data_IF_697167868942
#
_entry.id   IF_697167868942
#
_cell.length_a   1.000
_cell.length_b   1.000
_cell.length_c   1.000
_cell.angle_alpha   90.00
_cell.angle_beta   90.00
_cell.angle_gamma   90.00
#
_symmetry.space_group_name_H-M   'P 1'
#
loop_
_entity.id
_entity.type
_entity.pdbx_description
1 polymer ?
#
# COMPACT_ATOMS: atom_id res chain seq x y z
N UNK A 1 -0.84 48.79 -5.26
CA UNK A 1 -2.31 49.00 -4.53
C UNK A 1 -2.29 50.06 -3.82
N UNK A 2 -3.30 50.41 -3.77
CA UNK A 2 -3.91 51.66 -2.75
C UNK A 2 -4.45 50.85 -1.19
N UNK A 3 -4.48 51.75 -0.60
CA UNK A 3 -4.89 51.34 0.49
C UNK A 3 -6.45 51.13 0.84
N UNK A 4 -8.10 51.98 -0.32
CA UNK A 4 -8.84 51.39 -0.91
C UNK A 4 -9.11 50.54 -1.23
N UNK A 5 -8.19 49.32 -1.69
CA UNK A 5 -8.04 47.93 -2.26
C UNK A 5 -7.74 47.05 -1.31
N UNK A 6 -6.90 47.44 -0.29
CA UNK A 6 -6.43 46.37 0.54
C UNK A 6 -7.84 46.81 1.62
N UNK A 7 -8.24 47.51 1.86
CA UNK A 7 -9.77 47.32 2.65
C UNK A 7 -10.76 47.04 1.89
N UNK A 8 -10.96 46.83 0.81
CA UNK A 8 -12.08 46.26 -0.34
C UNK A 8 -11.32 44.92 0.01
N UNK A 9 -10.64 44.48 -0.16
CA UNK A 9 -10.27 42.82 -0.09
C UNK A 9 -10.31 42.17 1.24
N UNK A 10 -9.94 42.98 2.16
CA UNK A 10 -9.90 42.66 4.02
C UNK A 10 -11.78 42.42 4.06
N UNK A 11 -12.05 43.16 3.72
CA UNK A 11 -13.57 43.49 4.06
C UNK A 11 -14.82 42.04 3.25
N UNK A 12 -14.26 42.00 2.01
CA UNK A 12 -14.44 41.14 1.36
C UNK A 12 -14.62 39.56 1.63
N UNK A 13 -12.90 39.46 1.87
CA UNK A 13 -12.76 37.94 2.75
C UNK A 13 -13.71 37.96 4.62
N UNK A 14 -13.53 39.05 5.00
CA UNK A 14 -14.30 39.36 6.65
C UNK A 14 -15.90 38.68 6.09
N UNK A 15 -16.63 39.85 5.05
CA UNK A 15 -18.23 39.20 4.71
C UNK A 15 -18.32 37.33 4.10
N UNK A 16 -16.82 37.24 3.72
CA UNK A 16 -17.03 35.67 3.25
C UNK A 16 -16.84 34.82 4.24
N UNK A 17 -16.52 35.06 5.53
CA UNK A 17 -15.87 34.32 6.62
C UNK A 17 -17.56 34.34 7.60
N UNK A 18 -17.44 35.85 8.01
CA UNK A 18 -19.22 36.00 8.75
C UNK A 18 -20.09 35.08 8.32
N UNK A 19 -20.61 34.53 6.80
CA UNK A 19 -21.24 33.83 6.43
C UNK A 19 -21.28 32.10 6.53
N UNK A 20 -20.11 31.68 6.96
CA UNK A 20 -19.11 30.33 6.85
C UNK A 20 -19.78 29.69 8.09
N UNK A 21 -21.45 29.10 8.14
CA UNK A 21 -21.32 28.06 9.33
C UNK A 21 -21.40 26.71 8.72
N UNK A 22 -19.93 25.71 9.89
CA UNK A 22 -19.77 24.35 9.51
C UNK A 22 -20.61 23.62 9.55
N UNK A 23 -21.52 23.62 10.00
CA UNK A 23 -23.01 22.72 9.69
C UNK A 23 -23.12 22.57 9.03
N UNK A 24 -24.22 24.11 7.98
CA UNK A 24 -24.43 23.98 6.20
C UNK A 24 -23.11 23.68 5.38
N UNK A 25 -21.31 24.11 5.22
CA UNK A 25 -21.19 23.14 5.20
C UNK A 25 -20.59 22.03 5.11
N UNK A 26 -21.07 21.04 5.62
CA UNK A 26 -20.44 19.45 6.57
C UNK A 26 -21.64 19.16 5.52
N UNK A 27 -22.46 18.77 4.66
CA UNK A 27 -23.21 18.03 4.13
C UNK A 27 -23.34 17.92 2.77
N UNK A 28 -23.71 19.42 2.50
CA UNK A 28 -23.43 19.39 0.53
C UNK A 28 -22.05 19.91 -0.16
N UNK A 29 -21.11 20.95 0.44
CA UNK A 29 -20.08 21.16 -0.02
C UNK A 29 -18.57 19.73 -0.07
N UNK A 30 -19.09 19.12 1.12
CA UNK A 30 -17.97 17.60 1.49
C UNK A 30 -18.22 17.21 0.02
N UNK A 31 -19.76 16.47 -0.38
CA UNK A 31 -19.90 15.80 -1.60
C UNK A 31 -19.82 16.46 -2.54
N UNK A 32 -19.72 17.86 -3.07
CA UNK A 32 -19.30 18.51 -4.36
C UNK A 32 -17.51 18.20 -4.85
N UNK A 33 -17.05 18.26 -3.08
CA UNK A 33 -15.44 18.23 -3.07
C UNK A 33 -15.10 16.77 -3.24
N UNK A 34 -15.94 15.59 -3.11
CA UNK A 34 -15.47 14.56 -3.51
C UNK A 34 -15.77 14.32 -4.77
N UNK A 35 -17.15 14.37 -5.44
CA UNK A 35 -17.53 14.42 -6.77
C UNK A 35 -16.42 15.34 -7.40
N UNK A 36 -15.67 15.95 -7.19
CA UNK A 36 -14.25 16.57 -8.17
C UNK A 36 -13.22 16.10 -8.10
N UNK A 37 -13.35 14.82 -6.97
CA UNK A 37 -11.80 14.40 -7.43
C UNK A 37 -11.74 13.46 -7.92
N UNK A 38 -11.13 13.32 -9.42
CA UNK A 38 -10.38 12.47 -9.88
C UNK A 38 -9.18 11.64 -9.33
N UNK A 39 -9.70 11.05 -8.34
CA UNK A 39 -8.51 9.77 -7.59
C UNK A 39 -9.69 8.62 -7.42
N UNK A 40 -9.04 7.29 -7.68
CA UNK A 40 -9.96 6.51 -6.65
C UNK A 40 -11.15 6.18 -5.67
N UNK A 41 -12.21 5.52 -5.75
CA UNK A 41 -12.98 5.00 -4.93
C UNK A 41 -12.06 4.94 -3.23
N UNK A 42 -11.06 4.04 -3.60
CA UNK A 42 -10.11 3.91 -2.10
C UNK A 42 -9.45 5.45 -1.40
N UNK A 43 -8.98 6.28 -2.54
CA UNK A 43 -8.48 7.55 -2.34
C UNK A 43 -9.54 8.17 -1.25
N UNK A 44 -10.81 8.59 -1.86
CA UNK A 44 -11.80 8.90 -1.51
C UNK A 44 -12.38 8.42 -0.21
N UNK A 45 -12.14 7.51 0.09
CA UNK A 45 -12.59 6.90 1.50
C UNK A 45 -11.43 7.54 2.49
N UNK A 46 -10.47 7.34 1.76
CA UNK A 46 -9.39 8.10 2.89
C UNK A 46 -9.56 9.74 2.81
N UNK A 47 -9.89 10.04 2.01
CA UNK A 47 -9.91 11.71 2.17
C UNK A 47 -11.45 12.03 3.07
N UNK A 48 -12.49 11.17 2.64
CA UNK A 48 -13.42 11.48 3.78
C UNK A 48 -13.20 11.22 5.22
N UNK A 49 -12.44 9.78 5.34
CA UNK A 49 -12.01 9.58 6.80
C UNK A 49 -10.99 10.93 7.39
N UNK A 50 -10.15 11.62 6.93
CA UNK A 50 -9.70 12.21 7.26
C UNK A 50 -9.79 13.74 7.17
N UNK A 51 -10.76 14.25 6.35
CA UNK A 51 -11.73 15.19 6.44
C UNK A 51 -12.84 15.47 7.81
N UNK A 52 -13.48 14.08 8.30
CA UNK A 52 -14.42 13.89 9.17
C UNK A 52 -13.59 13.93 10.35
N UNK A 53 -12.18 13.57 10.42
CA UNK A 53 -11.64 14.03 11.77
C UNK A 53 -11.50 15.33 12.04
N UNK A 54 -11.20 16.11 10.96
CA UNK A 54 -10.91 17.53 11.26
C UNK A 54 -12.03 18.41 11.40
N UNK A 55 -13.16 18.23 11.14
CA UNK A 55 -14.39 18.86 11.24
C UNK A 55 -14.97 18.23 12.76
N UNK A 56 -14.67 17.30 12.86
CA UNK A 56 -14.56 16.84 14.42
C UNK A 56 -14.56 17.47 15.03
N UNK A 57 -12.73 18.00 15.11
CA UNK A 57 -12.08 18.58 16.15
C UNK A 57 -12.45 20.24 16.02
N UNK A 58 -12.89 21.05 14.69
CA UNK A 58 -13.53 22.07 14.35
C UNK A 58 -14.46 21.54 15.66
N UNK A 59 -15.24 20.83 15.47
CA UNK A 59 -17.00 20.91 16.23
C UNK A 59 -16.63 20.95 17.82
N UNK A 60 -15.52 19.82 18.17
CA UNK A 60 -15.62 19.96 19.35
C UNK A 60 -14.88 21.40 20.39
N UNK A 61 -14.35 22.06 19.24
CA UNK A 61 -13.50 23.31 19.71
C UNK A 61 -14.48 24.62 19.54
N UNK A 62 -15.63 24.52 19.11
CA UNK A 62 -16.59 25.44 18.72
C UNK A 62 -16.08 26.00 17.67
N UNK A 63 -15.32 25.38 16.70
CA UNK A 63 -14.87 26.60 15.93
C UNK A 63 -15.66 26.35 14.58
N UNK A 64 -16.12 28.04 14.08
CA UNK A 64 -17.07 27.95 13.09
C UNK A 64 -16.51 28.83 11.45
N UNK A 65 -15.96 28.69 11.99
CA UNK A 65 -14.68 29.92 11.08
C UNK A 65 -13.36 29.39 11.07
N UNK A 66 -12.74 28.46 10.69
CA UNK A 66 -11.69 28.13 10.71
C UNK A 66 -10.60 28.64 10.14
N UNK A 67 -8.95 28.85 11.24
CA UNK A 67 -8.14 29.87 10.62
C UNK A 67 -6.75 28.93 10.22
N UNK A 68 -5.77 29.65 9.56
CA UNK A 68 -4.61 28.94 10.07
C UNK A 68 -3.94 28.13 11.09
N UNK A 69 -4.28 29.18 12.51
CA UNK A 69 -3.90 28.30 13.25
C UNK A 69 -4.78 27.16 13.91
N UNK A 70 -6.10 27.26 13.48
CA UNK A 70 -6.78 25.58 13.97
C UNK A 70 -5.89 24.90 13.41
N UNK A 71 -5.81 24.86 12.03
CA UNK A 71 -5.31 23.63 11.19
C UNK A 71 -3.55 23.11 11.95
N UNK A 72 -3.02 23.97 12.68
CA UNK A 72 -1.82 24.13 13.46
C UNK A 72 -2.28 23.14 14.33
N UNK A 73 -3.33 23.83 15.66
CA UNK A 73 -4.27 23.38 16.47
C UNK A 73 -4.60 21.87 16.41
N UNK A 74 -4.82 21.32 15.26
CA UNK A 74 -5.31 19.98 14.61
C UNK A 74 -4.46 18.85 14.33
N UNK A 75 -2.96 19.54 13.70
CA UNK A 75 -1.75 18.80 13.97
C UNK A 75 -1.38 18.47 15.09
N UNK A 76 -1.44 19.53 15.96
CA UNK A 76 -1.04 19.31 17.28
C UNK A 76 -1.46 18.16 18.39
N UNK A 77 -3.19 18.39 18.08
CA UNK A 77 -4.00 17.91 18.73
C UNK A 77 -3.86 16.01 18.27
N UNK A 78 -3.59 15.60 16.47
CA UNK A 78 -2.72 14.62 16.32
C UNK A 78 -1.48 14.03 16.52
N UNK A 79 -0.59 15.37 17.05
CA UNK A 79 0.47 14.65 17.85
C UNK A 79 0.29 13.89 19.32
N UNK A 80 -0.42 15.01 19.81
CA UNK A 80 -0.21 14.39 20.89
C UNK A 80 -1.32 12.96 21.17
N UNK A 81 -2.32 12.93 20.37
CA UNK A 81 -2.72 11.69 20.20
C UNK A 81 -1.70 10.70 20.06
N UNK A 82 -0.58 10.99 19.19
CA UNK A 82 0.36 9.70 19.29
C UNK A 82 -0.12 9.09 17.52
N UNK A 83 -0.67 9.67 17.05
CA UNK A 83 -0.36 9.32 15.38
C UNK A 83 0.50 9.48 14.53
N UNK A 84 0.75 8.60 13.62
CA UNK A 84 2.26 8.43 13.32
C UNK A 84 2.42 9.42 12.34
N UNK A 85 3.72 10.08 12.06
CA UNK A 85 3.89 11.09 11.25
C UNK A 85 3.18 11.02 9.76
N UNK A 86 3.24 9.91 8.97
CA UNK A 86 2.26 9.15 8.10
C UNK A 86 1.45 9.89 7.80
N UNK A 87 0.33 9.49 8.97
CA UNK A 87 -0.91 9.77 9.28
C UNK A 87 -1.40 10.95 9.49
N UNK A 88 -0.64 11.89 10.00
CA UNK A 88 -0.53 13.13 10.48
C UNK A 88 -0.64 14.01 8.84
N UNK A 89 0.46 13.48 8.08
CA UNK A 89 1.36 13.65 7.03
C UNK A 89 -0.58 13.56 5.75
N UNK A 90 -0.88 12.53 5.86
CA UNK A 90 -1.99 12.21 5.19
C UNK A 90 -3.60 13.03 5.43
N UNK A 91 -3.73 13.12 6.72
CA UNK A 91 -5.10 14.32 7.32
C UNK A 91 -4.65 15.30 6.41
N UNK A 92 -3.30 16.05 6.95
CA UNK A 92 -3.05 17.63 6.24
C UNK A 92 -3.05 17.22 4.74
N UNK A 93 -2.64 16.78 4.45
CA UNK A 93 -2.90 16.31 2.67
C UNK A 93 -4.19 16.43 2.22
N UNK A 94 -5.20 15.70 2.92
CA UNK A 94 -6.49 15.73 2.88
C UNK A 94 -6.98 17.43 3.04
N UNK A 95 -6.77 17.76 3.61
CA UNK A 95 -7.26 19.00 4.46
C UNK A 95 -6.79 20.11 3.15
N UNK A 96 -5.53 20.15 3.49
CA UNK A 96 -4.86 21.10 2.34
C UNK A 96 -5.58 20.98 0.76
N UNK A 97 -5.24 19.66 0.09
CA UNK A 97 -6.75 19.30 -1.36
C UNK A 97 -8.34 20.16 -0.81
N UNK A 98 -8.78 19.89 0.22
CA UNK A 98 -10.40 20.79 0.59
C UNK A 98 -10.24 21.83 0.28
N UNK A 99 -9.17 22.79 1.38
CA UNK A 99 -9.14 23.88 1.48
C UNK A 99 -8.81 24.69 -0.44
N UNK A 100 -7.79 24.25 -0.71
CA UNK A 100 -7.42 24.28 -2.54
C UNK A 100 -8.58 24.26 -3.16
N UNK A 101 -9.55 23.36 -3.04
CA UNK A 101 -10.85 23.55 -3.94
C UNK A 101 -11.70 24.27 -3.31
N UNK A 102 -12.34 24.71 -2.13
CA UNK A 102 -12.71 25.95 -1.65
C UNK A 102 -12.04 27.14 -2.35
N UNK A 103 -11.24 27.44 -2.17
CA UNK A 103 -10.31 28.67 -3.08
C UNK A 103 -10.67 28.98 -4.12
N UNK A 104 -10.91 27.76 -5.45
CA UNK A 104 -10.67 27.44 -6.77
C UNK A 104 -12.74 27.78 -6.76
N UNK A 105 -13.67 27.20 -5.69
CA UNK A 105 -15.06 27.69 -5.87
C UNK A 105 -15.73 28.49 -5.16
N UNK A 106 -14.74 29.38 -4.92
CA UNK A 106 -14.65 31.07 -4.14
C UNK A 106 -15.53 30.94 -3.28
N UNK A 107 -15.78 29.61 -2.31
CA UNK A 107 -16.56 29.40 -0.81
C UNK A 107 -15.85 29.35 0.13
N UNK A 108 -14.23 29.36 0.19
CA UNK A 108 -14.03 29.44 1.47
C UNK A 108 -12.04 29.95 1.22
N UNK A 109 -11.45 30.64 1.60
CA UNK A 109 -9.66 31.10 1.23
C UNK A 109 -9.46 29.79 1.95
N UNK A 110 -7.97 29.72 1.01
CA UNK A 110 -7.52 28.30 1.10
C UNK A 110 -6.50 28.78 2.52
N UNK A 111 -6.59 28.74 3.76
CA UNK A 111 -6.04 28.98 4.89
C UNK A 111 -5.17 27.77 4.99
N UNK A 112 -4.60 26.48 4.34
CA UNK A 112 -3.66 25.54 4.26
C UNK A 112 -2.66 26.15 4.03
N UNK A 113 -2.09 26.95 2.88
CA UNK A 113 -0.88 27.74 3.05
C UNK A 113 -0.23 27.56 3.90
N UNK A 114 1.28 27.42 3.25
CA UNK A 114 2.18 27.42 4.16
C UNK A 114 2.32 26.10 5.49
N UNK A 115 1.10 25.26 5.46
CA UNK A 115 1.34 24.71 7.08
C UNK A 115 2.02 23.18 5.87
N UNK A 116 3.21 22.56 7.16
CA UNK A 116 3.87 22.29 7.05
C UNK A 116 3.82 20.57 7.26
N UNK A 117 3.39 19.34 6.68
CA UNK A 117 3.61 18.04 7.38
C UNK A 117 4.61 17.52 7.78
N UNK A 118 4.84 16.48 8.74
CA UNK A 118 5.77 16.67 9.91
C UNK A 118 6.81 15.74 9.21
N UNK A 119 8.01 15.77 9.27
CA UNK A 119 9.06 15.01 8.87
C UNK A 119 8.93 13.89 8.69
N UNK A 120 8.18 12.98 7.83
CA UNK A 120 8.58 11.70 7.37
C UNK A 120 9.96 10.91 7.69
N UNK A 121 9.80 9.82 8.40
CA UNK A 121 11.78 8.51 8.09
C UNK A 121 11.29 8.16 6.35
N UNK A 122 11.91 8.04 6.04
CA UNK A 122 12.19 7.67 4.72
C UNK A 122 12.69 5.77 4.58
N UNK A 123 13.31 5.67 5.98
CA UNK A 123 13.65 4.19 6.17
C UNK A 123 12.78 2.91 5.68
N UNK A 124 13.01 2.09 5.93
CA UNK A 124 12.42 1.16 5.49
C UNK A 124 11.63 0.58 7.34
N UNK A 125 10.53 0.70 6.94
CA UNK A 125 9.32 -0.13 8.12
C UNK A 125 9.30 -1.42 8.70
N UNK A 126 9.77 -2.00 7.41
CA UNK A 126 9.34 -3.08 7.14
C UNK A 126 10.58 -3.81 7.14
N UNK A 127 10.92 -5.19 8.04
CA UNK A 127 12.18 -6.16 7.34
C UNK A 127 12.11 -6.94 6.63
N UNK A 128 12.78 -7.94 5.68
CA UNK A 128 13.17 -8.40 4.97
C UNK A 128 13.49 -9.69 5.64
N UNK A 129 12.97 -11.06 5.09
CA UNK A 129 13.15 -12.22 5.00
C UNK A 129 14.67 -12.57 4.15
N UNK A 130 15.84 -13.24 4.83
CA UNK A 130 16.42 -14.11 4.36
C UNK A 130 16.28 -15.19 3.59
N UNK A 131 17.04 -15.60 2.39
CA UNK A 131 16.41 -17.15 1.60
C UNK A 131 16.49 -17.92 2.69
N UNK A 132 17.12 -18.37 3.83
CA UNK A 132 16.57 -19.88 4.59
C UNK A 132 15.54 -19.49 5.67
N UNK A 133 15.32 -17.89 5.85
CA UNK A 133 13.92 -17.85 6.86
C UNK A 133 12.75 -17.84 5.19
N UNK A 134 12.96 -16.98 4.21
CA UNK A 134 12.07 -17.63 3.31
C UNK A 134 11.52 -19.59 3.28
N UNK A 135 12.76 -19.89 3.26
CA UNK A 135 13.12 -21.59 2.73
C UNK A 135 12.13 -22.18 4.51
N UNK A 136 12.45 -21.50 5.28
CA UNK A 136 11.77 -21.81 6.87
C UNK A 136 10.18 -21.91 6.72
N UNK A 137 9.92 -20.57 5.92
CA UNK A 137 8.33 -20.15 5.96
C UNK A 137 7.69 -21.40 4.96
N UNK A 138 8.40 -21.82 3.51
CA UNK A 138 7.56 -22.32 2.56
C UNK A 138 7.31 -23.76 3.10
N UNK A 139 8.57 -24.43 4.68
CA UNK A 139 8.63 -25.82 4.83
C UNK A 139 7.41 -26.14 5.97
N UNK A 140 6.89 -25.05 6.73
CA UNK A 140 5.78 -25.17 7.88
C UNK A 140 4.61 -25.26 7.14
N UNK A 141 3.97 -24.96 5.58
CA UNK A 141 2.81 -25.09 5.15
C UNK A 141 2.57 -26.60 4.83
N UNK A 142 1.24 -26.96 5.36
CA UNK A 142 0.99 -28.23 5.23
C UNK A 142 0.22 -28.29 3.91
N UNK A 143 1.25 -28.85 3.02
CA UNK A 143 0.83 -29.26 1.19
C UNK A 143 -0.31 -30.78 1.25
N UNK A 144 -0.95 -30.98 2.65
CA UNK A 144 -1.55 -32.05 2.19
C UNK A 144 -2.81 -31.97 1.97
N UNK A 145 -3.20 -30.40 2.34
CA UNK A 145 -4.65 -29.60 2.44
C UNK A 145 -4.89 -28.99 0.64
N UNK A 146 -6.06 -28.91 0.18
CA UNK A 146 -5.92 -27.79 -0.76
C UNK A 146 -5.65 -26.21 -0.44
N UNK A 147 -6.14 -25.93 0.72
CA UNK A 147 -5.85 -24.57 1.49
C UNK A 147 -4.46 -24.28 1.34
N UNK A 148 -3.46 -25.55 2.07
CA UNK A 148 -2.15 -25.53 2.29
C UNK A 148 -1.45 -25.77 0.95
N UNK A 149 -2.01 -26.46 -0.25
CA UNK A 149 -1.09 -26.16 -1.74
C UNK A 149 -1.23 -24.85 -2.38
N UNK A 150 -2.67 -23.87 -1.64
CA UNK A 150 -2.91 -22.45 -1.83
C UNK A 150 -2.20 -21.57 -1.64
N UNK A 151 -2.22 -22.04 -0.27
CA UNK A 151 -1.17 -20.78 1.21
C UNK A 151 0.56 -21.19 0.36
N UNK A 152 0.61 -21.97 0.08
CA UNK A 152 1.86 -22.40 -0.10
C UNK A 152 2.38 -21.47 -1.73
N UNK A 153 1.30 -21.61 -2.91
CA UNK A 153 1.75 -21.52 -4.19
C UNK A 153 1.36 -19.98 -3.69
N UNK A 154 1.08 -18.92 -2.85
CA UNK A 154 0.71 -17.70 -2.76
C UNK A 154 2.50 -16.99 -2.31
N UNK A 155 2.70 -17.92 -1.14
CA UNK A 155 3.66 -17.69 -0.43
C UNK A 155 4.88 -17.84 -1.34
N UNK A 156 5.12 -18.58 -2.36
CA UNK A 156 6.10 -18.88 -3.03
C UNK A 156 5.87 -17.66 -4.43
N UNK A 157 4.75 -17.47 -4.78
CA UNK A 157 4.64 -16.57 -5.44
C UNK A 157 5.10 -15.27 -5.02
N UNK A 158 4.72 -14.99 -4.02
CA UNK A 158 5.06 -13.72 -3.53
C UNK A 158 6.22 -13.49 -3.06
N UNK A 159 7.09 -14.34 -3.04
CA UNK A 159 8.52 -14.33 -2.58
C UNK A 159 9.50 -14.10 -3.57
N UNK A 160 9.63 -14.82 -4.51
CA UNK A 160 10.03 -15.29 -5.77
C UNK A 160 9.25 -14.35 -6.77
N UNK A 161 8.34 -13.90 -7.10
CA UNK A 161 8.11 -12.78 -8.03
C UNK A 161 7.63 -11.48 -7.83
N UNK A 162 7.80 -11.11 -6.39
CA UNK A 162 8.05 -9.57 -5.76
C UNK A 162 6.45 -9.25 -5.81
N UNK A 163 5.11 -9.76 -5.76
CA UNK A 163 4.14 -9.33 -6.27
C UNK A 163 3.35 -8.83 -4.71
N UNK A 164 2.47 -8.01 -5.09
CA UNK A 164 1.35 -6.91 -4.58
C UNK A 164 0.61 -7.87 -3.98
N UNK A 165 0.08 -7.81 -2.41
CA UNK A 165 -1.25 -8.94 -2.47
C UNK A 165 -2.43 -8.34 -3.39
N UNK A 166 -2.34 -7.36 -3.46
CA UNK A 166 -3.52 -6.73 -4.69
C UNK A 166 -3.65 -7.09 -5.90
N UNK A 167 -2.43 -7.31 -6.83
CA UNK A 167 -1.66 -8.33 -7.95
C UNK A 167 -2.03 -10.02 -7.41
N UNK A 168 -1.81 -10.39 -6.66
CA UNK A 168 -2.07 -11.94 -5.95
C UNK A 168 -3.59 -12.06 -5.91
N UNK A 169 -4.31 -10.96 -5.52
CA UNK A 169 -5.92 -10.87 -5.35
C UNK A 169 -6.38 -11.13 -6.94
N UNK A 170 -6.40 -10.02 -7.84
CA UNK A 170 -6.85 -9.95 -8.96
C UNK A 170 -6.38 -11.36 -9.68
N UNK A 171 -5.77 -11.79 -9.81
CA UNK A 171 -5.04 -12.63 -10.42
C UNK A 171 -6.02 -13.86 -11.32
N UNK A 172 -5.96 -13.89 -12.77
CA UNK A 172 -6.80 -15.23 -12.83
C UNK A 172 -6.39 -16.41 -13.27
N UNK A 173 -6.87 -17.38 -13.80
CA UNK A 173 -6.20 -18.57 -14.15
C UNK A 173 -5.32 -18.19 -15.68
N UNK A 174 -6.26 -17.52 -16.39
CA UNK A 174 -5.97 -16.98 -17.72
C UNK A 174 -5.09 -16.20 -18.14
N UNK A 175 -4.53 -15.73 -16.71
CA UNK A 175 -3.34 -14.57 -16.81
C UNK A 175 -2.05 -15.72 -16.78
N UNK A 176 -1.79 -16.66 -16.33
CA UNK A 176 -1.03 -17.47 -16.86
C UNK A 176 -0.50 -18.17 -17.91
N UNK A 177 0.04 -17.32 -18.68
CA UNK A 177 0.49 -17.25 -20.34
C UNK A 177 2.03 -17.88 -20.44
N UNK A 178 1.98 -18.56 -22.01
CA UNK A 178 3.54 -18.90 -22.27
C UNK A 178 3.71 -16.79 -23.07
N UNK A 179 4.80 -17.52 -22.71
CA UNK A 179 5.62 -15.75 -23.61
C UNK A 179 6.73 -16.34 -24.05
N UNK A 180 7.03 -16.58 -25.17
CA UNK A 180 8.08 -16.76 -25.77
C UNK A 180 8.59 -18.81 -25.11
N UNK A 181 9.91 -18.78 -24.85
CA UNK A 181 9.79 -20.12 -23.64
C UNK A 181 9.65 -20.14 -22.07
N UNK A 182 8.91 -18.75 -21.65
CA UNK A 182 8.62 -18.67 -20.47
C UNK A 182 7.32 -18.84 -20.53
N UNK A 183 7.07 -19.15 -18.86
CA UNK A 183 5.78 -19.28 -18.80
C UNK A 183 5.87 -17.84 -17.76
N UNK A 184 5.03 -17.09 -17.56
CA UNK A 184 4.96 -15.98 -17.20
C UNK A 184 3.42 -15.72 -16.93
N UNK A 185 2.83 -14.87 -15.39
CA UNK A 185 1.88 -14.37 -14.74
C UNK A 185 1.88 -13.05 -15.26
N UNK A 186 0.41 -12.53 -16.20
CA UNK A 186 0.41 -11.27 -16.42
C UNK A 186 -0.54 -10.71 -14.91
N UNK A 187 -0.02 -9.65 -14.36
CA UNK A 187 -0.72 -8.41 -13.72
C UNK A 187 -1.56 -7.66 -13.55
N UNK A 188 -2.11 -6.57 -12.90
CA UNK A 188 -3.35 -6.02 -12.78
C UNK A 188 -2.22 -5.10 -11.64
N UNK A 189 -1.29 -4.26 -11.52
CA UNK A 189 -0.79 -3.04 -10.84
C UNK A 189 -2.11 -1.84 -10.31
N UNK A 190 -1.69 -2.03 -8.86
CA UNK A 190 -2.14 -0.76 -8.09
C UNK A 190 -2.52 0.70 -9.13
N UNK A 191 -4.08 0.88 -9.22
CA UNK A 191 -4.04 1.90 -10.18
C UNK A 191 -4.48 1.78 -11.88
N UNK A 192 -4.50 0.93 -11.80
CA UNK A 192 -3.90 0.08 -13.44
C UNK A 192 -5.39 -0.56 -13.71
N UNK A 193 -6.27 -0.21 -14.73
CA UNK A 193 -6.88 -1.14 -15.70
C UNK A 193 -6.78 -2.45 -16.56
N UNK A 194 -5.17 -2.25 -16.91
CA UNK A 194 -4.96 -3.16 -17.92
C UNK A 194 -4.05 -4.06 -17.27
N UNK A 195 -3.49 -5.62 -17.66
CA UNK A 195 -2.70 -6.59 -17.22
C UNK A 195 -1.32 -6.52 -18.26
N UNK A 196 -0.69 -5.18 -18.73
CA UNK A 196 0.24 -5.04 -19.17
C UNK A 196 1.66 -5.82 -18.74
N UNK A 197 1.81 -5.73 -17.48
CA UNK A 197 3.02 -6.06 -16.91
C UNK A 197 3.09 -7.04 -16.74
N UNK A 198 3.81 -8.31 -16.02
CA UNK A 198 3.98 -9.64 -16.07
C UNK A 198 5.51 -10.05 -15.05
N UNK A 199 5.17 -11.39 -14.60
CA UNK A 199 6.34 -12.06 -13.63
C UNK A 199 6.29 -12.92 -14.36
N UNK A 200 7.71 -13.40 -14.05
CA UNK A 200 8.24 -14.97 -15.24
C UNK A 200 8.10 -16.01 -13.60
N UNK A 201 7.40 -17.16 -13.96
CA UNK A 201 7.35 -17.81 -13.35
C UNK A 201 8.36 -19.32 -13.14
N UNK A 202 8.99 -19.32 -12.62
CA UNK A 202 10.24 -20.33 -12.78
C UNK A 202 9.49 -21.57 -12.08
N UNK A 203 10.11 -22.41 -12.65
CA UNK A 203 9.85 -23.66 -12.53
C UNK A 203 9.37 -24.24 -11.18
N UNK A 204 9.54 -24.30 -9.36
CA UNK A 204 9.61 -24.31 -8.78
C UNK A 204 7.89 -23.83 -8.49
N UNK A 205 8.09 -22.73 -8.74
CA UNK A 205 6.54 -21.81 -8.70
C UNK A 205 5.42 -22.28 -9.60
N UNK A 206 5.72 -22.31 -10.42
CA UNK A 206 4.88 -22.55 -11.69
C UNK A 206 4.23 -24.41 -10.75
N UNK A 207 5.51 -24.96 -10.95
CA UNK A 207 4.62 -26.49 -10.24
C UNK A 207 3.87 -26.15 -8.87
N UNK A 208 3.63 -25.24 -7.74
CA UNK A 208 3.25 -25.23 -6.90
C UNK A 208 1.85 -24.60 -7.47
N UNK A 209 1.73 -23.42 -8.36
CA UNK A 209 0.67 -23.34 -8.96
C UNK A 209 -0.24 -24.02 -9.29
N UNK A 210 0.44 -25.67 -10.15
CA UNK A 210 -0.56 -26.59 -10.99
C UNK A 210 -0.73 -27.15 -9.88
N UNK A 211 0.00 -28.01 -8.76
CA UNK A 211 -0.30 -28.89 -8.23
C UNK A 211 -1.25 -28.49 -7.38
N UNK A 212 -1.76 -26.89 -6.74
CA UNK A 212 -2.85 -26.29 -5.97
C UNK A 212 -4.31 -26.47 -7.51
N UNK A 213 -4.18 -25.67 -8.74
CA UNK A 213 -5.07 -25.97 -9.92
C UNK A 213 -5.86 -27.26 -9.93
N UNK A 214 -4.45 -28.52 -10.01
CA UNK A 214 -5.27 -29.47 -10.06
C UNK A 214 -5.96 -30.16 -8.77
N UNK A 215 -5.07 -30.16 -7.77
CA UNK A 215 -6.56 -30.60 -6.21
C UNK A 215 -7.63 -29.42 -6.32
N UNK A 216 -7.87 -28.21 -7.12
CA UNK A 216 -8.93 -27.38 -7.07
C UNK A 216 -9.84 -28.32 -8.26
N UNK A 217 -9.27 -28.65 -9.30
CA UNK A 217 -10.30 -28.93 -10.45
C UNK A 217 -10.69 -30.40 -9.45
N UNK A 218 -10.00 -31.35 -9.71
CA UNK A 218 -10.25 -32.71 -8.64
C UNK A 218 -11.59 -32.40 -7.29
N UNK A 219 -11.70 -31.20 -7.22
CA UNK A 219 -12.64 -31.21 -6.07
C UNK A 219 -14.17 -30.32 -7.03
N UNK A 220 -14.07 -30.59 -7.95
CA UNK A 220 -15.22 -29.82 -8.30
C UNK A 220 -16.05 -30.84 -8.71
N UNK A 221 -17.41 -30.36 -8.74
CA UNK A 221 -18.43 -31.74 -8.50
C UNK A 221 -18.66 -32.70 -9.69
N UNK A 222 -17.88 -32.13 -10.89
CA UNK A 222 -18.01 -32.93 -12.42
C UNK A 222 -16.70 -33.58 -12.39
N UNK A 223 -15.69 -32.98 -11.89
CA UNK A 223 -14.01 -33.23 -12.43
C UNK A 223 -13.80 -32.47 -13.96
N UNK A 224 -14.64 -31.07 -13.64
CA UNK A 224 -14.12 -30.44 -14.93
C UNK A 224 -13.53 -29.38 -14.89
N UNK A 225 -12.93 -29.32 -16.32
CA UNK A 225 -12.08 -27.47 -16.02
C UNK A 225 -12.34 -26.53 -15.53
N UNK A 226 -11.38 -25.66 -14.68
CA UNK A 226 -11.36 -24.13 -13.71
C UNK A 226 -11.73 -23.65 -14.71
N UNK A 227 -12.80 -22.84 -14.86
CA UNK A 227 -12.76 -21.51 -15.51
C UNK A 227 -12.02 -20.46 -16.14
N UNK A 228 -10.91 -20.56 -16.96
CA UNK A 228 -10.04 -19.38 -17.34
C UNK A 228 -10.15 -18.02 -16.41
N UNK A 229 -11.25 -17.61 -16.27
CA UNK A 229 -11.47 -16.31 -16.11
C UNK A 229 -11.76 -16.22 -14.27
N UNK A 230 -11.99 -17.53 -13.79
CA UNK A 230 -11.77 -17.76 -12.54
C UNK A 230 -10.45 -16.86 -11.72
N UNK A 231 -10.83 -16.92 -10.25
CA UNK A 231 -9.37 -15.92 -9.66
C UNK A 231 -8.65 -17.31 -9.40
N UNK A 232 -7.67 -17.15 -9.86
CA UNK A 232 -6.05 -17.86 -10.18
C UNK A 232 -6.29 -18.55 -8.67
N UNK A 233 -5.90 -17.94 -7.53
CA UNK A 233 -6.40 -18.25 -5.63
C UNK A 233 -7.78 -18.36 -5.28
N UNK A 234 -8.30 -19.19 -5.32
CA UNK A 234 -9.79 -19.16 -4.70
C UNK A 234 -9.94 -19.21 -3.01
N UNK A 235 -10.92 -18.85 -2.49
CA UNK A 235 -11.66 -18.80 -0.96
C UNK A 235 -12.06 -20.17 -0.57
N UNK A 236 -11.76 -21.34 0.13
CA UNK A 236 -12.24 -22.45 0.69
C UNK A 236 -13.21 -22.06 1.90
N UNK A 237 -13.32 -20.49 2.10
CA UNK A 237 -14.27 -20.28 3.06
C UNK A 237 -15.97 -20.74 2.55
N UNK A 238 -16.92 -21.16 3.54
CA UNK A 238 -17.64 -21.48 3.05
C UNK A 238 -19.10 -19.85 2.62
N UNK A 239 -18.82 -18.96 2.87
CA UNK A 239 -19.29 -17.75 2.12
C UNK A 239 -18.88 -17.22 1.50
N UNK A 240 -17.76 -17.95 1.03
CA UNK A 240 -17.43 -17.37 -0.68
C UNK A 240 -16.35 -18.79 -0.99
N UNK A 241 -16.83 -19.72 -1.33
CA UNK A 241 -16.45 -20.37 -1.60
C UNK A 241 -16.02 -20.09 -3.41
N UNK A 242 -14.98 -20.51 -3.56
CA UNK A 242 -14.47 -20.84 -5.74
C UNK A 242 -14.06 -19.01 -5.29
N UNK A 243 -14.70 -18.03 -4.80
CA UNK A 243 -14.63 -16.68 -4.74
C UNK A 243 -13.49 -16.28 -4.17
N UNK A 244 -12.73 -14.94 -5.36
CA UNK A 244 -11.71 -14.45 -4.85
C UNK A 244 -11.42 -14.19 -3.72
N UNK A 245 -9.76 -14.23 -3.29
CA UNK A 245 -9.15 -13.79 -2.10
C UNK A 245 -9.21 -11.81 -1.78
N UNK A 246 -9.72 -11.84 -0.72
CA UNK A 246 -9.02 -10.41 -0.44
C UNK A 246 -7.66 -9.73 -0.42
N UNK A 247 -7.40 -8.90 -0.52
CA UNK A 247 -6.00 -8.30 0.14
C UNK A 247 -5.65 -8.84 1.59
N UNK A 248 -7.09 -8.71 2.18
CA UNK A 248 -6.30 -9.25 3.65
C UNK A 248 -6.73 -10.90 4.35
N UNK A 249 -7.20 -11.34 3.43
CA UNK A 249 -6.67 -12.84 3.73
C UNK A 249 -5.67 -13.55 2.78
N UNK A 250 -5.24 -12.69 2.01
CA UNK A 250 -4.00 -12.98 1.36
C UNK A 250 -2.89 -12.80 2.55
N UNK A 251 -2.87 -11.36 3.16
CA UNK A 251 -1.76 -11.03 4.26
C UNK A 251 -2.38 -11.64 5.59
N UNK A 252 -2.97 -12.46 6.09
CA UNK A 252 -3.56 -13.40 6.89
C UNK A 252 -2.74 -14.66 7.08
N UNK A 253 -2.61 -15.14 5.20
CA UNK A 253 -2.21 -16.13 5.10
C UNK A 253 -0.87 -16.19 5.41
N UNK A 254 0.20 -14.89 4.95
CA UNK A 254 1.32 -14.93 5.03
C UNK A 254 1.65 -14.42 6.44
N UNK A 255 1.41 -13.58 6.91
CA UNK A 255 1.40 -13.25 8.99
C UNK A 255 1.33 -14.81 9.50
N UNK A 256 0.48 -15.86 9.01
CA UNK A 256 0.19 -17.10 9.98
C UNK A 256 1.66 -17.80 9.86
N UNK A 257 1.86 -18.20 8.38
CA UNK A 257 2.89 -18.83 7.94
C UNK A 257 4.15 -18.16 8.33
N UNK A 258 4.42 -16.99 8.66
CA UNK A 258 5.49 -16.38 9.08
C UNK A 258 5.58 -16.93 10.41
N UNK A 259 4.69 -16.76 11.25
CA UNK A 259 4.48 -17.27 12.69
C UNK A 259 4.87 -18.52 12.66
N UNK A 260 4.23 -19.64 11.76
CA UNK A 260 4.75 -21.16 12.13
C UNK A 260 5.86 -21.44 12.24
N UNK A 261 7.06 -20.41 11.38
CA UNK A 261 7.99 -20.51 10.80
C UNK A 261 8.43 -19.98 12.28
N UNK A 262 8.23 -19.79 13.11
CA UNK A 262 8.97 -18.86 14.27
C UNK A 262 8.76 -17.48 14.37
N UNK A 263 8.73 -16.63 13.05
CA UNK A 263 9.06 -15.48 12.66
C UNK A 263 7.42 -14.45 12.62
N UNK A 264 7.28 -14.55 14.07
CA UNK A 264 6.63 -13.05 14.69
C UNK A 264 6.71 -11.89 14.68
N UNK A 265 7.21 -10.91 14.25
CA UNK A 265 7.20 -9.96 14.05
C UNK A 265 6.09 -8.88 14.00
N UNK A 266 5.81 -7.57 14.68
CA UNK A 266 5.06 -6.91 14.05
C UNK A 266 5.58 -5.93 12.56
N UNK A 267 6.73 -6.03 12.68
CA UNK A 267 7.77 -5.42 11.17
C UNK A 267 7.64 -6.36 10.08
N UNK A 268 6.79 -7.66 10.15
CA UNK A 268 6.89 -8.86 8.86
C UNK A 268 5.44 -8.78 8.27
N UNK A 269 5.54 -8.76 7.53
CA UNK A 269 3.92 -8.93 6.86
C UNK A 269 4.38 -9.57 5.47
N UNK A 270 2.83 -9.43 4.99
CA UNK A 270 2.89 -10.17 3.71
C UNK A 270 3.44 -8.95 2.92
N UNK A 271 3.64 -7.91 2.95
CA UNK A 271 4.57 -7.06 2.04
C UNK A 271 6.42 -7.23 2.73
N UNK A 272 6.48 -7.91 3.31
CA UNK A 272 8.01 -8.07 3.27
C UNK A 272 8.74 -9.37 2.49
N UNK A 273 7.41 -10.03 2.44
CA UNK A 273 7.52 -11.22 1.19
C UNK A 273 8.22 -10.67 -0.53
N UNK A 274 7.70 -9.57 -0.52
CA UNK A 274 7.75 -8.18 -1.44
C UNK A 274 9.16 -8.03 -1.20
N UNK A 275 9.19 -7.09 -0.06
CA UNK A 275 10.41 -6.83 0.33
C UNK A 275 11.75 -7.43 0.08
N UNK A 276 11.54 -8.97 0.50
CA UNK A 276 12.97 -10.03 0.35
C UNK A 276 12.98 -10.33 -0.60
N UNK A 277 11.88 -10.64 -1.95
CA UNK A 277 12.47 -10.32 -3.48
C UNK A 277 13.06 -9.67 -3.55
N UNK A 278 12.86 -8.36 -3.39
CA UNK A 278 13.56 -6.95 -3.73
C UNK A 278 15.28 -7.06 -3.06
N UNK A 279 15.21 -7.18 -2.03
CA UNK A 279 16.28 -7.09 -1.30
C UNK A 279 17.30 -8.76 -2.13
N UNK A 280 16.75 -9.64 -2.06
CA UNK A 280 17.61 -10.56 -2.53
C UNK A 280 18.19 -10.53 -3.88
N UNK A 281 17.24 -9.73 -4.62
CA UNK A 281 17.59 -9.98 -6.26
C UNK A 281 18.68 -8.83 -6.38
N UNK A 282 19.03 -7.70 -5.10
CA UNK A 282 20.04 -6.50 -5.35
C UNK A 282 21.20 -7.56 -4.76
N UNK A 283 21.08 -8.41 -3.85
CA UNK A 283 22.03 -9.09 -2.88
C UNK A 283 22.45 -10.22 -3.80
N UNK A 284 21.88 -10.76 -5.01
CA UNK A 284 22.27 -11.40 -5.85
C UNK A 284 23.10 -11.01 -7.02
N UNK A 285 23.50 -9.56 -7.34
CA UNK A 285 23.88 -9.31 -8.31
C UNK A 285 23.03 -8.37 -9.52
N UNK A 286 21.84 -8.12 -9.10
CA UNK A 286 21.43 -7.92 -10.17
C UNK A 286 21.14 -6.34 -9.78
N UNK A 287 21.04 -5.25 -11.05
CA UNK A 287 20.96 -3.77 -11.17
C UNK A 287 19.53 -3.06 -10.67
N UNK A 288 19.84 -1.93 -10.39
CA UNK A 288 19.23 -1.04 -9.98
C UNK A 288 17.84 -1.15 -11.16
N UNK A 289 17.85 -0.95 -11.98
CA UNK A 289 16.99 -1.05 -13.19
C UNK A 289 16.04 -2.02 -13.04
N UNK A 290 17.00 -2.99 -13.40
CA UNK A 290 16.44 -4.43 -13.95
C UNK A 290 15.63 -5.26 -12.18
N UNK A 291 16.00 -4.77 -11.43
CA UNK A 291 15.33 -4.55 -10.10
C UNK A 291 14.14 -3.47 -9.99
N UNK A 292 14.19 -2.22 -10.60
CA UNK A 292 12.54 -1.44 -10.57
C UNK A 292 11.89 -2.20 -11.68
N UNK A 293 12.32 -2.71 -12.71
CA UNK A 293 11.48 -3.34 -13.58
C UNK A 293 10.82 -4.50 -13.15
N UNK A 294 11.55 -5.36 -12.60
CA UNK A 294 11.07 -6.36 -11.64
C UNK A 294 10.13 -5.99 -10.76
N UNK A 295 10.27 -5.11 -9.56
CA UNK A 295 9.48 -4.92 -8.62
C UNK A 295 8.30 -3.79 -9.44
N UNK A 296 8.38 -3.64 -10.51
CA UNK A 296 7.61 -2.79 -11.19
C UNK A 296 7.01 -1.71 -10.35
N UNK A 297 8.24 -0.90 -9.87
CA UNK A 297 7.72 0.45 -8.98
C UNK A 297 8.24 1.75 -10.12
N UNK A 298 7.14 2.13 -10.31
CA UNK A 298 6.95 3.56 -11.18
C UNK A 298 7.84 4.66 -10.93
N UNK A 299 8.64 4.94 -9.33
CA UNK A 299 9.58 5.92 -9.17
C UNK A 299 10.90 5.37 -8.93
N UNK A 300 12.11 5.33 -9.38
CA UNK A 300 13.42 4.63 -9.01
C UNK A 300 13.55 5.02 -7.37
N UNK A 301 13.15 6.02 -7.04
CA UNK A 301 13.68 6.15 -5.48
C UNK A 301 13.21 5.32 -4.56
N UNK A 302 11.81 4.78 -4.90
CA UNK A 302 11.75 3.17 -4.30
C UNK A 302 12.66 2.56 -4.41
N UNK A 303 13.40 1.74 -5.15
CA UNK A 303 14.07 1.03 -5.48
C UNK A 303 15.54 1.68 -4.94
N UNK A 304 15.98 2.51 -5.08
CA UNK A 304 17.20 3.22 -4.34
C UNK A 304 17.51 2.81 -2.65
N UNK A 305 15.69 3.04 -2.04
CA UNK A 305 16.00 2.81 -0.49
C UNK A 305 16.41 1.49 -0.18
N UNK A 306 16.39 0.13 -0.97
CA UNK A 306 16.85 -1.22 -0.93
C UNK A 306 18.02 -0.89 -0.95
N UNK A 307 19.04 -0.63 -2.63
CA UNK A 307 20.28 -0.20 -2.29
C UNK A 307 20.99 0.27 -1.74
N UNK A 308 20.73 1.21 -0.38
CA UNK A 308 21.40 1.54 0.15
C UNK A 308 21.27 0.89 1.67
N UNK A 309 20.30 0.05 1.42
CA UNK A 309 20.04 -1.04 2.69
C UNK A 309 21.24 -2.20 2.35
N UNK A 310 21.56 -2.72 0.83
CA UNK A 310 22.15 -3.41 0.75
C UNK A 310 23.33 -3.36 0.61
N UNK A 311 23.80 -1.95 0.23
CA UNK A 311 25.30 -1.87 0.65
C UNK A 311 26.22 -1.12 2.07
N UNK A 312 25.13 -1.12 2.47
CA UNK A 312 25.16 -1.18 4.35
C UNK A 312 25.37 -2.67 4.79
N UNK A 313 25.01 -3.64 4.30
CA UNK A 313 24.83 -5.48 5.04
C UNK A 313 26.43 -5.22 4.45
N UNK A 314 26.65 -5.20 3.17
CA UNK A 314 27.80 -5.54 2.54
C UNK A 314 28.78 -4.84 2.78
N UNK A 315 28.72 -3.32 3.71
CA UNK A 315 29.90 -2.49 4.19
C UNK A 315 30.80 -4.01 4.92
N UNK A 316 32.18 -3.21 4.83
CA UNK A 316 33.09 -3.89 5.44
C UNK A 316 33.70 -3.37 6.40
N UNK A 317 32.74 -2.37 6.67
CA UNK A 317 33.46 -1.65 8.11
C UNK A 317 33.58 -2.49 9.67
N UNK A 318 32.47 -2.74 9.39
CA UNK A 318 32.38 -3.34 11.20
C UNK A 318 33.21 -4.51 11.00
N UNK A 319 33.26 -5.46 9.95
CA UNK A 319 34.23 -6.75 10.28
C UNK A 319 35.59 -6.11 10.16
N UNK A 320 35.88 -5.17 9.33
CA UNK A 320 37.47 -4.42 9.46
C UNK A 320 38.18 -3.77 10.77
N UNK A 321 36.57 -3.11 11.71
CA UNK A 321 37.14 -2.60 12.96
C UNK A 321 37.33 -4.33 14.07
N UNK A 322 35.95 -4.84 13.83
CA UNK A 322 36.17 -6.24 14.62
C UNK A 322 37.75 -6.68 14.42
N UNK A 323 38.03 -7.14 13.82
CA UNK A 323 39.44 -7.59 12.97
C UNK A 323 40.53 -6.55 14.13
N UNK A 324 40.92 -5.22 13.46
CA UNK A 324 41.53 -4.99 14.32
C UNK A 324 41.08 -4.67 15.99
N UNK A 325 40.33 -5.13 16.57
CA UNK A 325 40.15 -5.04 17.85
C UNK A 325 40.20 -6.18 18.67
N UNK A 326 39.77 -7.22 17.64
CA UNK A 326 39.67 -9.27 18.73
C UNK A 326 40.48 -10.11 17.56
N UNK A 327 41.62 -9.48 16.71
CA UNK A 327 42.73 -9.92 15.97
C UNK A 327 43.58 -10.30 17.34
#
# INVERSE_FOLDING_TARGET
MSLAQIEKTENNSKAVIDTFNINRFRDYIINDFFAFLDVSEKTIAIYRRALKQFFRFLSKNNISSPTYDDILLFKKELENKNCKSATIALYLASVRRFFSWCEQKKVYPNISVGVKAPRQDRGHKRDFLGAKQLKLVLNTIDRSTLEGKRDYAIIALMSVGGLRTIEVSRANVEDVRILGDFTVLYVQGKGRKDRTEFVKLPEPVLKAINEYLKERSDRTDRGGAIDVSAPLFASASNRNKNGRLTTRTISGIAKQAMRQAGLDSPRLSAHSLRHSAVTLSLLAGADLAEVQAFARHSNISTTQIYSHAVDRINSMCENAISDAIFS
#
